data_IF_247755548504
#
_entry.id   IF_247755548504
#
_cell.length_a   1.000
_cell.length_b   1.000
_cell.length_c   1.000
_cell.angle_alpha   90.00
_cell.angle_beta   90.00
_cell.angle_gamma   90.00
#
_symmetry.space_group_name_H-M   'P 1'
#
loop_
_entity.id
_entity.type
_entity.pdbx_description
1 polymer ?
#
# COMPACT_ATOMS: atom_id res chain seq x y z
N UNK A 1 10.65 -4.75 -10.63
CA UNK A 1 10.98 -3.71 -10.78
C UNK A 1 11.82 -3.40 -10.55
N UNK A 2 12.87 -2.69 -10.77
CA UNK A 2 14.28 -2.45 -9.84
C UNK A 2 14.15 -1.12 -9.83
N UNK A 3 14.60 -1.04 -8.63
CA UNK A 3 14.88 0.21 -7.98
C UNK A 3 15.74 1.11 -8.06
N UNK A 4 16.38 2.21 -7.83
CA UNK A 4 17.39 3.34 -8.05
C UNK A 4 17.42 4.38 -6.97
N UNK A 5 17.79 3.82 -5.58
CA UNK A 5 17.63 4.73 -4.75
C UNK A 5 18.75 6.05 -4.68
N UNK A 6 18.08 7.29 -4.32
CA UNK A 6 19.25 8.34 -4.76
C UNK A 6 19.12 9.19 -3.46
N UNK A 7 20.00 10.03 -3.39
CA UNK A 7 20.30 10.44 -2.36
C UNK A 7 20.73 12.12 -2.67
N UNK A 8 20.22 12.59 -1.89
CA UNK A 8 20.29 14.42 -2.36
C UNK A 8 21.81 14.59 -2.26
N UNK A 9 22.42 15.49 -3.44
CA UNK A 9 23.73 15.86 -3.05
C UNK A 9 23.78 17.54 -3.65
N UNK A 10 22.79 18.24 -3.75
CA UNK A 10 22.78 19.16 -4.26
C UNK A 10 21.29 19.72 -4.18
N UNK A 11 20.64 21.10 -3.71
CA UNK A 11 19.65 21.12 -3.93
C UNK A 11 20.05 22.86 -5.20
N UNK A 12 19.19 23.31 -5.77
CA UNK A 12 19.13 24.52 -6.47
C UNK A 12 17.68 24.59 -6.84
N UNK A 13 17.53 25.83 -7.39
CA UNK A 13 15.94 26.57 -7.20
C UNK A 13 15.07 25.31 -7.80
N UNK A 14 15.39 24.84 -8.85
CA UNK A 14 14.56 24.43 -10.02
C UNK A 14 14.61 23.22 -10.04
N UNK A 15 15.88 22.44 -9.47
CA UNK A 15 16.16 21.00 -9.35
C UNK A 15 16.81 20.46 -8.66
N UNK A 16 16.68 19.05 -8.23
CA UNK A 16 17.85 18.69 -7.43
C UNK A 16 19.00 17.43 -7.76
N UNK A 17 19.98 17.72 -7.47
CA UNK A 17 20.75 17.01 -7.74
C UNK A 17 21.23 15.34 -6.89
N UNK A 18 21.13 14.54 -7.57
CA UNK A 18 21.46 13.55 -6.72
C UNK A 18 22.58 12.24 -6.99
N UNK A 19 23.01 11.87 -5.54
CA UNK A 19 23.98 10.47 -6.40
C UNK A 19 23.06 9.46 -6.54
N UNK A 20 23.40 8.22 -7.14
CA UNK A 20 22.65 7.45 -7.18
C UNK A 20 23.38 6.34 -6.54
N UNK A 21 22.59 5.83 -5.63
CA UNK A 21 23.58 4.55 -4.99
C UNK A 21 23.27 3.04 -5.30
N UNK A 22 22.79 2.81 -6.33
CA UNK A 22 22.86 1.00 -6.72
C UNK A 22 23.21 1.51 -8.51
N UNK A 23 23.06 0.07 -9.36
CA UNK A 23 22.32 0.55 -10.93
C UNK A 23 21.67 0.05 -10.61
N UNK A 24 21.29 0.56 -11.53
CA UNK A 24 19.64 -0.14 -11.86
C UNK A 24 19.45 0.31 -13.75
N UNK A 25 19.00 -0.58 -14.36
CA UNK A 25 18.13 -0.57 -15.73
C UNK A 25 16.69 0.37 -15.70
N UNK A 26 16.66 1.41 -15.83
CA UNK A 26 15.45 2.04 -15.88
C UNK A 26 14.49 1.84 -17.89
N UNK A 27 13.73 0.82 -17.50
CA UNK A 27 13.12 0.89 -19.01
C UNK A 27 11.67 1.31 -19.34
N UNK A 28 11.64 2.14 -19.96
CA UNK A 28 10.01 3.26 -20.35
C UNK A 28 10.30 4.57 -20.38
N UNK A 29 9.56 5.21 -20.15
CA UNK A 29 8.81 6.49 -20.35
C UNK A 29 9.20 6.93 -18.95
N UNK A 30 7.90 6.33 -18.26
CA UNK A 30 7.25 7.07 -17.20
C UNK A 30 7.81 6.10 -15.84
N UNK A 31 7.91 6.69 -14.73
CA UNK A 31 8.79 5.97 -13.48
C UNK A 31 7.81 6.87 -12.25
N UNK A 32 7.70 5.95 -11.11
CA UNK A 32 7.03 6.54 -9.79
C UNK A 32 8.41 7.01 -8.97
N UNK A 33 8.55 8.03 -8.65
CA UNK A 33 9.31 9.06 -7.67
C UNK A 33 8.65 8.49 -6.42
N UNK A 34 9.50 7.54 -5.49
CA UNK A 34 9.03 8.05 -4.11
C UNK A 34 10.24 9.13 -2.85
N UNK A 35 9.59 9.57 -2.16
CA UNK A 35 10.78 10.52 -1.22
C UNK A 35 10.17 10.58 -0.07
N UNK A 36 11.20 9.94 0.41
CA UNK A 36 11.14 9.40 1.85
C UNK A 36 11.35 10.20 2.80
N UNK A 37 10.95 10.77 3.82
CA UNK A 37 10.93 12.04 5.05
C UNK A 37 10.95 12.98 4.88
N UNK A 38 10.20 13.23 3.65
CA UNK A 38 9.69 15.00 3.32
C UNK A 38 8.61 15.17 4.46
N UNK A 39 8.15 16.20 5.08
CA UNK A 39 7.22 16.70 5.44
C UNK A 39 6.94 17.13 4.36
N UNK A 40 5.75 17.34 3.75
CA UNK A 40 4.63 17.56 2.78
C UNK A 40 3.64 18.24 4.22
N UNK A 41 3.42 19.68 3.91
CA UNK A 41 2.82 20.16 4.61
C UNK A 41 1.13 20.42 3.81
N UNK A 42 1.16 18.54 3.66
CA UNK A 42 -0.35 18.99 3.24
C UNK A 42 -0.98 18.25 4.54
N UNK A 43 -2.63 18.94 4.83
CA UNK A 43 -3.28 17.91 6.03
C UNK A 43 -3.34 16.39 5.61
N UNK A 44 -2.74 15.62 6.53
CA UNK A 44 -3.14 14.06 5.96
C UNK A 44 -4.52 13.74 6.04
N UNK A 45 -5.57 14.63 6.30
CA UNK A 45 -6.76 14.52 5.72
C UNK A 45 -7.19 15.62 5.52
N UNK A 46 -7.35 16.58 4.64
CA UNK A 46 -7.42 17.42 3.47
C UNK A 46 -8.89 18.00 3.67
N UNK A 47 -8.71 19.36 3.49
CA UNK A 47 -10.88 19.62 3.30
C UNK A 47 -11.01 19.17 2.03
N UNK A 48 -10.03 18.83 1.02
CA UNK A 48 -10.52 18.12 -0.07
C UNK A 48 -10.84 16.63 0.12
N UNK A 49 -10.57 15.91 1.29
CA UNK A 49 -11.20 14.52 1.47
C UNK A 49 -12.48 14.41 2.19
N UNK A 50 -12.71 15.71 2.83
CA UNK A 50 -14.36 15.96 3.03
C UNK A 50 -15.03 16.68 2.11
N UNK A 51 -14.58 17.40 1.02
CA UNK A 51 -15.31 17.52 -0.03
C UNK A 51 -15.24 16.47 -0.86
N UNK A 52 -14.10 15.24 -0.43
CA UNK A 52 -14.92 13.78 -1.19
C UNK A 52 -16.14 13.27 -0.91
N UNK A 53 -16.05 13.10 0.27
CA UNK A 53 -17.37 12.36 0.80
C UNK A 53 -18.94 13.57 -0.09
N UNK A 54 -18.38 15.18 0.44
CA UNK A 54 -19.66 16.09 0.37
C UNK A 54 -20.06 16.02 -1.31
N UNK A 55 -18.95 15.71 -2.00
CA UNK A 55 -18.68 15.72 -3.66
C UNK A 55 -19.89 14.42 -3.95
N UNK A 56 -19.20 13.19 -3.77
CA UNK A 56 -20.39 12.09 -3.51
C UNK A 56 -21.40 12.17 -3.44
N UNK A 57 -21.47 12.60 -2.19
CA UNK A 57 -22.94 12.92 -2.24
C UNK A 57 -24.24 14.17 -2.98
N UNK A 58 -23.22 14.98 -3.32
CA UNK A 58 -23.73 15.91 -4.70
C UNK A 58 -24.14 14.60 -6.01
N UNK A 59 -23.16 14.11 -6.36
CA UNK A 59 -23.44 13.04 -6.87
C UNK A 59 -24.50 11.85 -6.90
N UNK A 60 -26.06 12.21 -7.08
CA UNK A 60 -27.11 11.30 -6.53
C UNK A 60 -26.37 9.79 -6.20
N UNK A 61 -26.54 8.90 -7.33
CA UNK A 61 -26.13 7.58 -6.69
C UNK A 61 -24.76 6.83 -6.42
N UNK A 62 -24.29 8.04 -6.20
CA UNK A 62 -22.55 7.37 -5.14
C UNK A 62 -23.00 7.91 -3.71
N UNK A 63 -23.55 8.10 -3.25
CA UNK A 63 -23.66 8.14 -1.73
C UNK A 63 -23.63 6.92 -0.94
N UNK A 64 -23.45 5.27 -1.46
CA UNK A 64 -22.86 4.84 -0.54
C UNK A 64 -21.34 3.63 -1.43
N UNK A 65 -20.71 5.01 -1.99
CA UNK A 65 -19.44 4.81 -2.28
C UNK A 65 -18.65 4.86 -0.77
N UNK A 66 -17.93 3.64 -0.64
CA UNK A 66 -17.18 3.64 0.60
C UNK A 66 -15.49 4.01 0.05
N UNK A 67 -15.32 4.80 1.23
CA UNK A 67 -13.66 5.41 1.60
C UNK A 67 -13.49 4.89 2.22
N UNK A 68 -11.70 3.81 1.18
CA UNK A 68 -10.58 3.35 2.13
C UNK A 68 -9.28 3.94 1.90
N UNK A 69 -8.87 4.86 3.36
CA UNK A 69 -7.84 5.09 3.51
C UNK A 69 -6.54 4.12 3.07
N UNK A 70 -5.66 4.72 2.42
CA UNK A 70 -4.35 3.67 1.76
C UNK A 70 -3.23 4.38 3.01
N UNK A 71 -3.09 3.39 3.42
CA UNK A 71 -1.53 3.79 4.61
C UNK A 71 -0.50 3.43 3.58
N UNK A 72 0.33 4.35 3.32
CA UNK A 72 1.49 3.95 2.20
C UNK A 72 3.12 4.65 2.82
N UNK A 73 3.39 5.63 4.14
CA UNK A 73 4.22 6.49 4.34
C UNK A 73 4.09 6.40 6.06
N UNK A 74 5.12 6.89 6.18
CA UNK A 74 4.77 7.03 8.27
C UNK A 74 4.57 7.80 8.52
N UNK A 75 3.99 8.62 7.78
CA UNK A 75 2.97 10.28 8.39
C UNK A 75 1.48 9.28 8.26
N UNK A 76 0.85 8.78 7.56
CA UNK A 76 -0.35 7.78 7.44
C UNK A 76 -0.65 6.92 9.24
N UNK A 77 1.16 6.22 8.97
CA UNK A 77 0.85 5.74 10.10
C UNK A 77 0.76 6.54 11.45
N UNK A 78 1.65 8.01 11.85
CA UNK A 78 1.34 8.86 12.81
C UNK A 78 -0.07 8.66 12.78
N UNK A 79 -1.10 9.33 11.64
CA UNK A 79 -2.18 10.08 12.50
C UNK A 79 -3.00 8.79 11.77
N UNK A 80 -2.69 7.38 11.91
CA UNK A 80 -3.73 6.78 11.57
C UNK A 80 -4.81 6.25 12.27
N UNK A 81 -4.88 6.74 13.49
CA UNK A 81 -6.28 6.67 14.41
C UNK A 81 -7.59 7.66 13.71
N UNK A 82 -6.78 9.03 13.26
CA UNK A 82 -8.27 9.97 12.42
C UNK A 82 -8.45 9.18 11.33
N UNK A 83 -7.05 8.77 10.69
CA UNK A 83 -7.70 8.02 9.38
C UNK A 83 -8.77 7.43 9.57
N UNK A 84 -8.40 5.93 10.24
CA UNK A 84 -8.96 4.99 11.13
C UNK A 84 -10.69 5.40 11.49
N UNK A 85 -10.72 6.59 11.81
CA UNK A 85 -12.11 7.35 12.22
C UNK A 85 -12.68 7.87 11.15
N UNK A 86 -12.28 8.56 10.11
CA UNK A 86 -13.10 9.23 8.79
C UNK A 86 -13.28 8.13 7.86
N UNK A 87 -12.26 7.51 7.57
CA UNK A 87 -12.29 6.57 6.68
C UNK A 87 -13.42 5.31 6.80
N UNK A 88 -14.43 3.95 5.68
CA UNK A 88 -15.03 3.48 5.69
C UNK A 88 -14.30 1.94 5.55
N UNK A 89 -12.91 2.21 5.65
CA UNK A 89 -11.88 0.80 5.54
C UNK A 89 -10.32 1.27 5.52
N UNK A 90 -9.78 0.27 5.56
CA UNK A 90 -8.18 0.88 5.40
C UNK A 90 -7.33 -0.01 4.46
N UNK A 91 -6.86 0.67 3.73
CA UNK A 91 -5.51 -0.33 3.03
C UNK A 91 -4.11 0.18 3.38
N UNK A 92 -3.39 -1.30 3.73
CA UNK A 92 -2.07 -0.85 4.31
C UNK A 92 -1.02 -1.31 3.35
N UNK A 93 -0.57 -1.00 2.91
CA UNK A 93 0.51 -0.69 1.86
C UNK A 93 1.92 -1.01 2.33
N UNK A 94 2.22 -2.15 2.65
CA UNK A 94 3.19 -2.92 2.39
C UNK A 94 4.70 -2.37 1.87
N UNK A 95 4.49 -2.66 0.54
CA UNK A 95 5.36 -2.66 -0.33
C UNK A 95 6.06 -0.82 -0.47
N UNK A 96 4.98 -0.01 -0.28
CA UNK A 96 4.96 1.60 0.03
C UNK A 96 6.15 1.71 1.80
N UNK A 97 5.50 1.11 2.43
CA UNK A 97 5.96 1.01 4.00
C UNK A 97 7.48 0.48 4.18
N UNK A 98 7.75 -0.40 3.46
CA UNK A 98 9.06 -0.87 3.19
C UNK A 98 9.96 0.07 2.86
N UNK A 99 9.79 0.93 2.14
CA UNK A 99 10.64 1.87 1.38
C UNK A 99 10.99 2.82 2.87
N UNK A 100 9.69 3.17 3.47
CA UNK A 100 10.16 4.40 4.62
C UNK A 100 10.98 3.99 5.96
N UNK A 101 10.28 2.62 5.84
CA UNK A 101 10.50 1.66 7.41
C UNK A 101 11.54 0.67 7.50
N UNK A 102 12.53 0.38 8.35
CA UNK A 102 13.15 -0.76 8.03
C UNK A 102 12.27 -1.92 7.93
N UNK A 103 12.51 -3.25 6.93
CA UNK A 103 11.64 -4.35 6.53
C UNK A 103 10.79 -5.03 7.89
N UNK A 104 12.10 -5.00 9.17
CA UNK A 104 11.28 -5.99 10.31
C UNK A 104 10.22 -5.00 11.24
N UNK A 105 9.99 -3.81 10.85
CA UNK A 105 9.46 -3.27 11.89
C UNK A 105 8.06 -2.81 11.11
N UNK A 106 7.37 -2.90 9.22
CA UNK A 106 6.65 -3.17 8.61
C UNK A 106 5.79 -4.06 9.15
N UNK A 107 5.83 -5.79 10.17
CA UNK A 107 5.35 -6.55 10.16
C UNK A 107 4.12 -6.00 11.74
N UNK A 108 4.89 -4.95 12.18
CA UNK A 108 4.34 -4.55 13.78
C UNK A 108 3.36 -3.79 13.32
N UNK A 109 3.85 -2.55 12.75
CA UNK A 109 2.19 -1.25 12.08
C UNK A 109 1.56 -2.52 11.53
N UNK A 110 1.46 -3.57 10.71
CA UNK A 110 0.88 -4.23 9.95
C UNK A 110 -0.68 -5.02 11.34
N UNK A 111 0.20 -5.73 11.95
CA UNK A 111 -0.63 -6.01 13.39
C UNK A 111 -1.61 -4.98 14.06
N UNK A 112 -1.03 -4.33 14.32
CA UNK A 112 -1.48 -2.99 14.90
C UNK A 112 -2.19 -2.21 14.02
N UNK A 113 -2.20 -1.87 13.07
CA UNK A 113 -3.30 -1.54 12.08
C UNK A 113 -4.55 -2.66 12.29
N UNK A 114 -4.50 -3.64 11.38
CA UNK A 114 -5.32 -4.51 11.59
C UNK A 114 -6.08 -4.85 12.85
N UNK A 115 -5.42 -4.68 13.77
CA UNK A 115 -5.94 -5.02 15.18
C UNK A 115 -6.68 -3.38 15.42
N UNK A 116 -6.62 -2.73 15.15
CA UNK A 116 -6.94 -1.41 15.39
C UNK A 116 -8.60 -1.11 14.61
N UNK A 117 -8.35 -1.73 13.12
CA UNK A 117 -9.65 -1.91 12.17
C UNK A 117 -10.33 -2.79 13.14
N UNK A 118 -10.23 -4.28 13.81
CA UNK A 118 -11.04 -4.85 13.68
C UNK A 118 -11.77 -4.46 14.99
N UNK A 119 -11.25 -3.81 16.06
CA UNK A 119 -11.37 -3.24 17.12
C UNK A 119 -12.98 -2.00 16.57
N UNK A 120 -12.17 -0.93 15.78
CA UNK A 120 -13.44 -0.23 15.27
C UNK A 120 -14.55 -0.89 13.98
N UNK A 121 -14.49 -1.95 13.83
CA UNK A 121 -15.40 -2.76 13.47
C UNK A 121 -15.45 -2.07 11.72
N UNK A 122 -13.69 -1.65 11.43
CA UNK A 122 -13.78 -1.17 9.74
C UNK A 122 -12.91 -2.33 9.15
N UNK A 123 -13.33 -2.57 7.64
CA UNK A 123 -12.16 -3.92 6.88
C UNK A 123 -10.88 -3.22 6.89
N UNK A 124 -10.12 -4.14 7.36
CA UNK A 124 -8.41 -4.00 7.10
C UNK A 124 -8.35 -4.89 5.77
N UNK A 125 -7.36 -4.19 4.84
CA UNK A 125 -7.32 -4.79 3.48
C UNK A 125 -5.68 -4.58 3.37
N UNK A 126 -4.71 -5.86 2.63
CA UNK A 126 -3.79 -5.50 2.70
C UNK A 126 -3.30 -6.18 1.13
N UNK A 127 -1.70 -5.16 1.15
CA UNK A 127 -1.40 -5.39 -0.68
C UNK A 127 -0.04 -6.40 -0.22
N UNK A 128 0.50 -6.61 -1.80
CA UNK A 128 2.01 -7.00 -2.16
C UNK A 128 2.38 -8.39 -1.09
N UNK A 129 1.48 -8.98 -1.36
CA UNK A 129 1.45 -10.78 -0.60
C UNK A 129 2.22 -11.45 -0.85
N UNK A 130 2.10 -11.67 -2.70
CA UNK A 130 2.20 -12.91 -3.85
C UNK A 130 2.81 -11.92 -4.92
N UNK A 131 3.77 -11.46 -4.39
CA UNK A 131 4.57 -10.62 -5.54
C UNK A 131 5.29 -11.61 -6.77
N UNK A 132 6.19 -12.11 -6.04
CA UNK A 132 6.32 -13.36 -6.69
C UNK A 132 5.94 -14.04 -8.36
N UNK A 133 4.43 -14.31 -7.36
CA UNK A 133 3.78 -14.59 -8.96
C UNK A 133 3.09 -13.96 -10.40
N UNK A 134 3.69 -12.69 -10.05
CA UNK A 134 3.95 -12.18 -11.61
C UNK A 134 4.41 -12.99 -12.87
N UNK A 135 5.84 -13.84 -12.17
CA UNK A 135 6.80 -14.62 -12.70
C UNK A 135 6.88 -15.87 -12.98
N UNK A 136 6.03 -16.21 -11.71
CA UNK A 136 6.32 -18.14 -11.30
C UNK A 136 4.93 -18.14 -11.10
N UNK A 137 4.52 -19.76 -11.48
CA UNK A 137 3.46 -20.53 -11.14
C UNK A 137 2.92 -20.13 -9.66
N UNK A 138 3.77 -20.46 -8.46
CA UNK A 138 3.31 -20.64 -7.29
C UNK A 138 3.79 -19.67 -6.68
N UNK A 139 3.20 -19.43 -5.22
CA UNK A 139 4.14 -18.49 -4.54
C UNK A 139 5.04 -19.25 -3.78
N UNK A 140 5.73 -18.76 -3.63
CA UNK A 140 7.20 -19.37 -2.51
C UNK A 140 6.21 -19.40 -0.75
N UNK A 141 7.24 -20.33 -0.20
CA UNK A 141 6.64 -20.59 1.09
C UNK A 141 6.39 -19.28 2.04
N UNK A 142 7.46 -18.62 1.96
CA UNK A 142 7.15 -17.62 2.52
C UNK A 142 6.17 -16.36 2.48
N UNK A 143 5.87 -16.06 0.96
CA UNK A 143 4.77 -15.55 0.84
C UNK A 143 3.28 -16.43 1.24
N UNK A 144 3.40 -17.54 0.63
CA UNK A 144 2.18 -18.65 1.58
C UNK A 144 1.88 -18.47 2.81
N UNK A 145 2.90 -18.26 3.97
CA UNK A 145 2.97 -18.62 5.22
C UNK A 145 2.72 -16.93 5.67
N UNK A 146 2.65 -15.73 4.55
CA UNK A 146 2.79 -14.48 5.18
C UNK A 146 0.87 -14.23 4.97
N UNK A 147 0.19 -14.72 3.71
CA UNK A 147 -0.92 -14.65 3.57
C UNK A 147 -1.67 -15.43 4.69
N UNK A 148 -1.09 -16.25 4.90
CA UNK A 148 -1.48 -17.31 6.12
C UNK A 148 -1.93 -16.43 7.68
N UNK A 149 -0.76 -15.99 7.61
CA UNK A 149 -0.76 -14.98 8.93
C UNK A 149 -1.34 -13.56 8.80
N UNK A 150 -1.50 -13.03 7.75
CA UNK A 150 -2.72 -11.99 7.09
C UNK A 150 -4.10 -12.19 7.68
N UNK A 151 -4.07 -13.24 7.42
CA UNK A 151 -5.80 -14.10 7.79
C UNK A 151 -5.64 -14.36 9.12
N UNK A 152 -4.85 -14.77 9.98
CA UNK A 152 -4.93 -15.39 11.68
C UNK A 152 -5.22 -13.61 11.83
N UNK A 153 -4.53 -12.98 11.70
CA UNK A 153 -4.34 -11.26 12.37
C UNK A 153 -5.71 -10.72 12.40
N UNK A 154 -6.77 -11.28 11.53
CA UNK A 154 -8.05 -10.88 11.22
C UNK A 154 -8.34 -9.84 10.01
N UNK A 155 -7.19 -9.97 9.05
CA UNK A 155 -7.38 -9.18 7.70
C UNK A 155 -8.55 -9.82 7.09
N UNK A 156 -9.66 -8.67 6.53
CA UNK A 156 -10.62 -8.97 6.06
C UNK A 156 -10.48 -9.37 4.44
N UNK A 157 -9.70 -8.55 3.53
CA UNK A 157 -9.41 -9.06 2.50
C UNK A 157 -7.43 -8.80 1.90
N UNK A 158 -6.91 -9.65 1.05
CA UNK A 158 -6.08 -8.97 0.03
C UNK A 158 -6.31 -8.29 -1.35
N UNK A 159 -5.35 -7.63 -1.41
CA UNK A 159 -5.71 -6.73 -2.62
C UNK A 159 -4.02 -7.28 -3.22
N UNK A 160 -4.69 -7.63 -4.33
CA UNK A 160 -3.59 -8.29 -5.26
C UNK A 160 -3.66 -7.20 -6.37
N UNK A 161 -2.00 -6.69 -7.21
CA UNK A 161 -2.39 -5.90 -7.73
C UNK A 161 -1.12 -6.44 -9.44
N UNK A 162 -0.36 -6.22 -9.28
CA UNK A 162 0.75 -6.89 -10.63
C UNK A 162 0.54 -8.34 -10.74
N UNK A 163 0.18 -9.03 -10.20
CA UNK A 163 0.00 -10.37 -10.01
C UNK A 163 -1.21 -10.66 -11.08
N UNK A 164 -2.05 -9.79 -10.95
CA UNK A 164 -3.74 -10.10 -11.43
C UNK A 164 -3.00 -9.49 -12.99
N UNK A 165 -2.77 -8.17 -12.71
CA UNK A 165 -2.78 -7.33 -14.11
C UNK A 165 -1.73 -7.99 -15.28
N UNK A 166 -0.35 -8.77 -14.44
CA UNK A 166 1.04 -8.80 -15.77
C UNK A 166 0.55 -10.59 -15.37
N UNK A 167 -0.28 -10.77 -14.31
CA UNK A 167 0.35 -12.46 -13.80
C UNK A 167 -0.31 -13.62 -15.18
N UNK A 168 0.54 -14.25 -15.69
CA UNK A 168 0.51 -15.23 -16.81
C UNK A 168 -0.58 -16.51 -16.33
N UNK A 169 -1.16 -16.34 -15.25
CA UNK A 169 -1.79 -17.38 -14.53
C UNK A 169 -2.59 -16.89 -13.65
N UNK A 170 -4.07 -16.39 -13.59
CA UNK A 170 -5.06 -15.47 -12.84
C UNK A 170 -5.79 -16.91 -11.86
N UNK A 171 -5.99 -17.72 -12.66
CA UNK A 171 -6.76 -19.12 -12.52
C UNK A 171 -5.84 -19.68 -10.68
N UNK A 172 -5.02 -20.02 -11.23
CA UNK A 172 -3.72 -20.99 -10.84
C UNK A 172 -3.36 -20.03 -9.50
N UNK A 173 -3.53 -18.47 -9.56
CA UNK A 173 -3.37 -18.25 -8.48
C UNK A 173 -4.13 -17.56 -6.96
N UNK A 174 -5.79 -18.25 -7.52
CA UNK A 174 -6.68 -18.43 -7.04
C UNK A 174 -6.54 -19.83 -6.27
N UNK A 175 -6.13 -20.71 -7.10
CA UNK A 175 -5.41 -22.37 -6.30
C UNK A 175 -4.58 -22.22 -5.28
N UNK A 176 -3.18 -21.45 -5.33
CA UNK A 176 -2.23 -21.32 -4.77
C UNK A 176 -2.37 -20.90 -3.23
N UNK A 177 -3.44 -19.68 -3.44
CA UNK A 177 -3.71 -19.01 -1.86
C UNK A 177 -5.21 -20.38 -1.34
N UNK A 178 -5.53 -21.16 -2.22
CA UNK A 178 -6.13 -21.98 -1.43
C UNK A 178 -7.71 -21.56 -1.28
N UNK A 179 -8.28 -20.28 -2.20
CA UNK A 179 -8.97 -20.16 -2.58
C UNK A 179 -10.07 -21.19 -3.42
N UNK A 180 -10.82 -21.97 -2.97
CA UNK A 180 -11.92 -22.94 -4.15
C UNK A 180 -13.12 -22.00 -4.75
N UNK A 181 -12.87 -21.78 -5.82
CA UNK A 181 -13.61 -21.06 -6.70
C UNK A 181 -14.92 -22.64 -7.08
#
# INVERSE_FOLDING_TARGET
>A
MQRAPRSVAELKEDYVVCIIKNSATLAGSLFTLHISKIHINLPTFSDSDKDAREFLSKLGDLQQTQIFGKIENVEGLTHFDEILQEADGIILSRGNLGIDLPPEKVFLFQKAAVYKCNMAGKPAVITRVVDSMTDNLWPTRAEATDVANAALDGTDAILLGAETLRGLYLWKLFQGLGFRI
#
